data_IF_111515353505
#
_entry.id   IF_111515353505
#
_cell.length_a   1.000
_cell.length_b   1.000
_cell.length_c   1.000
_cell.angle_alpha   90.00
_cell.angle_beta   90.00
_cell.angle_gamma   90.00
#
_symmetry.space_group_name_H-M   'P 1'
#
loop_
_entity.id
_entity.type
_entity.pdbx_description
1 polymer ?
#
# COMPACT_ATOMS: atom_id res chain seq x y z
N UNK A 1 -9.25 25.44 -1.43
CA UNK A 1 -9.84 24.38 -0.43
C UNK A 1 -9.31 23.27 -1.36
N UNK A 2 -8.59 22.27 -0.15
CA UNK A 2 -7.69 21.08 -0.58
C UNK A 2 -8.67 20.20 -1.27
N UNK A 3 -8.59 19.56 -2.48
CA UNK A 3 -9.28 18.42 -3.11
C UNK A 3 -9.01 17.04 -2.88
N UNK A 4 -9.91 16.31 -2.57
CA UNK A 4 -9.77 14.89 -1.96
C UNK A 4 -10.14 14.05 -3.11
N UNK A 5 -9.55 13.49 -3.60
CA UNK A 5 -9.70 12.26 -4.61
C UNK A 5 -9.13 10.73 -3.92
N UNK A 6 -10.65 10.23 -3.50
CA UNK A 6 -10.14 8.23 -3.40
C UNK A 6 -10.61 7.63 -4.80
N UNK A 7 -9.48 6.48 -5.11
CA UNK A 7 -8.90 6.06 -5.96
C UNK A 7 -9.63 4.55 -5.15
N UNK A 8 -10.43 3.61 -6.28
CA UNK A 8 -10.43 1.84 -5.73
C UNK A 8 -9.41 1.19 -6.37
N UNK A 9 -8.93 0.10 -5.80
CA UNK A 9 -7.98 -0.60 -6.89
C UNK A 9 -9.01 -1.10 -7.98
N UNK A 10 -8.04 -1.60 -8.92
CA UNK A 10 -8.55 -2.16 -10.24
C UNK A 10 -8.32 -4.00 -9.67
N UNK A 11 -7.80 -4.17 -9.17
CA UNK A 11 -7.40 -5.49 -8.64
C UNK A 11 -6.70 -5.51 -7.07
N UNK A 12 -7.30 -6.78 -6.35
CA UNK A 12 -6.20 -7.13 -5.37
C UNK A 12 -5.91 -8.68 -5.12
N UNK A 13 -4.89 -9.34 -4.98
CA UNK A 13 -4.71 -10.96 -4.70
C UNK A 13 -3.75 -11.03 -3.87
N UNK A 14 -3.27 -12.08 -3.15
CA UNK A 14 -2.16 -12.61 -2.98
C UNK A 14 -1.92 -13.61 -3.11
N UNK A 15 -0.45 -14.21 -3.02
CA UNK A 15 0.21 -15.44 -3.03
C UNK A 15 1.06 -15.79 -1.75
N UNK A 16 1.47 -17.45 -1.45
CA UNK A 16 1.70 -17.62 -0.57
C UNK A 16 2.40 -18.85 -0.89
N UNK A 17 3.61 -19.01 -0.37
CA UNK A 17 5.08 -19.71 -0.21
C UNK A 17 4.74 -21.53 -0.39
N UNK A 18 3.34 -21.58 0.54
CA UNK A 18 3.17 -22.87 0.82
C UNK A 18 2.30 -23.47 -0.35
N UNK A 19 1.28 -22.97 -1.21
CA UNK A 19 1.11 -23.02 -2.32
C UNK A 19 1.49 -22.03 -3.52
N UNK A 20 2.30 -22.58 -3.99
CA UNK A 20 3.24 -21.64 -4.68
C UNK A 20 2.79 -21.48 -6.28
N UNK A 21 1.94 -22.43 -6.51
CA UNK A 21 1.15 -22.94 -7.76
C UNK A 21 -0.14 -21.63 -7.74
N UNK A 22 -0.75 -21.51 -6.89
CA UNK A 22 -2.15 -20.94 -6.42
C UNK A 22 -2.81 -19.88 -6.57
N UNK A 23 -3.87 -19.31 -7.00
CA UNK A 23 -3.80 -17.96 -7.13
C UNK A 23 -5.31 -17.78 -6.12
N UNK A 24 -5.36 -16.23 -5.24
CA UNK A 24 -6.46 -16.56 -4.40
C UNK A 24 -7.05 -15.02 -4.70
N UNK A 25 -7.44 -14.68 -6.09
CA UNK A 25 -7.83 -13.39 -6.43
C UNK A 25 -9.50 -13.40 -6.05
N UNK A 26 -10.37 -13.91 -5.90
CA UNK A 26 -11.28 -14.32 -5.56
C UNK A 26 -11.72 -13.89 -3.87
N UNK A 27 -10.77 -14.06 -3.32
CA UNK A 27 -10.22 -14.23 -1.69
C UNK A 27 -11.16 -12.65 -1.23
N UNK A 28 -11.67 -12.84 -0.13
CA UNK A 28 -12.42 -11.44 0.64
C UNK A 28 -11.47 -10.11 1.54
N UNK A 29 -10.08 -11.14 1.48
CA UNK A 29 -8.74 -10.87 2.24
C UNK A 29 -7.59 -10.80 1.45
N UNK A 30 -6.73 -10.24 1.40
CA UNK A 30 -5.39 -10.10 0.98
C UNK A 30 -4.34 -10.11 2.46
N UNK A 31 -3.01 -11.04 2.05
CA UNK A 31 -2.50 -11.52 3.59
C UNK A 31 -0.86 -10.71 2.91
N UNK A 32 -0.33 -10.06 3.92
CA UNK A 32 0.97 -9.91 3.96
C UNK A 32 1.96 -10.49 5.06
N UNK A 33 3.47 -10.81 5.11
CA UNK A 33 4.03 -11.29 6.47
C UNK A 33 4.26 -12.75 6.14
N UNK A 34 4.39 -13.56 7.36
CA UNK A 34 4.88 -15.02 7.69
C UNK A 34 4.20 -15.11 8.67
N UNK A 35 3.45 -17.05 8.16
CA UNK A 35 2.94 -17.63 9.21
C UNK A 35 3.81 -18.40 9.88
N UNK A 36 4.25 -18.76 10.99
CA UNK A 36 5.24 -20.24 11.72
C UNK A 36 4.57 -20.79 11.49
N UNK A 37 4.79 -22.28 10.91
CA UNK A 37 4.67 -23.24 11.52
C UNK A 37 5.63 -24.15 12.50
N UNK A 38 7.01 -23.94 12.54
CA UNK A 38 7.84 -23.89 13.46
C UNK A 38 9.35 -22.97 13.57
N UNK A 39 10.10 -22.95 14.56
CA UNK A 39 11.14 -21.91 14.09
C UNK A 39 11.49 -21.92 12.73
N UNK A 40 12.10 -22.90 12.27
CA UNK A 40 12.88 -23.60 10.92
C UNK A 40 11.94 -23.31 9.99
N UNK A 41 10.25 -23.24 9.48
CA UNK A 41 9.50 -23.71 8.67
C UNK A 41 8.59 -22.42 8.44
N UNK A 42 7.87 -21.73 7.81
CA UNK A 42 7.04 -20.21 7.81
C UNK A 42 6.60 -20.51 6.27
N UNK A 43 5.29 -20.07 6.11
CA UNK A 43 4.81 -19.42 4.78
C UNK A 43 5.09 -17.96 4.81
N UNK A 44 5.58 -17.68 3.48
CA UNK A 44 5.31 -16.24 3.43
C UNK A 44 4.22 -15.74 2.60
N UNK A 45 3.73 -14.84 3.04
CA UNK A 45 2.51 -14.24 2.33
C UNK A 45 2.67 -12.55 1.44
N UNK A 46 2.15 -12.23 0.48
CA UNK A 46 2.48 -11.15 -0.56
C UNK A 46 1.41 -11.14 -1.07
N UNK A 47 1.11 -9.79 -0.81
CA UNK A 47 -0.23 -9.05 -1.45
C UNK A 47 0.23 -8.18 -2.64
N UNK A 48 -0.93 -8.70 -3.92
CA UNK A 48 -0.18 -7.59 -4.70
C UNK A 48 -1.91 -6.96 -5.18
N UNK A 49 -1.29 -5.37 -5.70
CA UNK A 49 -2.72 -4.40 -5.94
C UNK A 49 -2.01 -3.65 -6.91
N UNK A 50 -3.48 -3.51 -7.87
CA UNK A 50 -3.04 -2.38 -9.19
C UNK A 50 -4.01 -1.25 -8.70
N UNK A 51 -3.73 -0.12 -9.43
CA UNK A 51 -4.73 0.68 -9.31
C UNK A 51 -4.73 0.81 -10.71
N UNK A 52 -5.86 2.14 -11.27
CA UNK A 52 -5.65 2.89 -12.16
C UNK A 52 -5.54 4.41 -12.24
N UNK A 53 -4.72 5.28 -12.25
CA UNK A 53 -4.31 6.57 -12.42
C UNK A 53 -4.68 7.54 -13.37
N UNK A 54 -4.97 6.83 -14.51
CA UNK A 54 -5.97 7.89 -15.25
C UNK A 54 -6.49 9.29 -14.77
N UNK A 55 -6.70 9.00 -13.71
CA UNK A 55 -7.66 10.12 -13.33
C UNK A 55 -6.64 11.07 -12.46
N UNK A 56 -5.32 10.99 -12.04
CA UNK A 56 -4.71 11.75 -11.55
C UNK A 56 -3.84 12.57 -12.57
N UNK A 57 -4.12 13.64 -12.25
CA UNK A 57 -2.79 15.04 -13.04
C UNK A 57 -1.89 14.75 -12.11
N UNK A 58 0.06 15.08 -12.92
CA UNK A 58 0.70 14.80 -12.02
C UNK A 58 1.64 15.72 -11.25
N UNK A 59 0.89 17.52 -11.33
CA UNK A 59 1.09 18.45 -11.18
C UNK A 59 1.03 19.04 -9.87
N UNK A 60 -0.48 18.35 -8.75
CA UNK A 60 -0.56 19.29 -8.14
C UNK A 60 -0.54 18.33 -6.67
N UNK A 61 -0.09 16.77 -6.88
CA UNK A 61 -0.38 15.62 -5.51
C UNK A 61 1.02 16.16 -5.06
N UNK A 62 0.41 16.76 -3.48
CA UNK A 62 1.00 16.75 -2.56
C UNK A 62 1.40 15.42 -1.68
N UNK A 63 0.62 14.97 -1.23
CA UNK A 63 0.52 13.48 -0.59
C UNK A 63 -0.74 12.55 -0.96
N UNK A 64 -0.20 11.39 -1.38
CA UNK A 64 -0.68 10.25 -1.39
C UNK A 64 -0.37 9.21 -0.70
N UNK A 65 -1.50 8.41 -0.03
CA UNK A 65 -1.69 7.49 1.18
C UNK A 65 -2.62 6.36 0.73
N UNK A 66 -1.59 5.19 0.40
CA UNK A 66 -2.61 3.86 0.47
C UNK A 66 -2.93 3.44 1.80
N UNK A 67 -4.46 3.44 1.71
CA UNK A 67 -5.31 3.31 2.96
C UNK A 67 -5.56 1.59 2.78
N UNK A 68 -5.11 0.55 4.06
CA UNK A 68 -5.38 -0.73 4.43
C UNK A 68 -6.46 -0.76 5.17
N UNK A 69 -7.86 -1.55 5.22
CA UNK A 69 -8.52 -1.81 6.34
C UNK A 69 -7.87 -3.15 7.04
N UNK A 70 -7.41 -3.03 8.06
CA UNK A 70 -6.97 -4.28 9.21
C UNK A 70 -7.82 -5.01 9.37
N UNK A 71 -7.90 -6.50 8.86
CA UNK A 71 -9.00 -7.27 9.41
C UNK A 71 -8.75 -8.29 10.92
N UNK A 72 -7.44 -8.45 10.76
CA UNK A 72 -6.94 -9.10 12.10
C UNK A 72 -5.32 -8.95 11.64
N UNK A 73 -4.91 -9.64 12.66
CA UNK A 73 -3.01 -9.61 13.10
C UNK A 73 -2.72 -11.19 13.66
N UNK A 74 -2.26 -11.96 12.69
CA UNK A 74 -2.21 -12.83 13.57
C UNK A 74 -0.60 -13.19 13.82
N UNK A 75 -0.82 -12.79 15.35
CA UNK A 75 0.56 -12.78 15.96
C UNK A 75 0.90 -14.45 16.23
N UNK A 76 1.50 -15.41 15.52
CA UNK A 76 2.32 -16.23 15.98
C UNK A 76 2.37 -16.03 17.57
N UNK A 77 2.34 -16.52 18.80
CA UNK A 77 2.83 -16.58 19.40
C UNK A 77 4.15 -16.62 19.86
N UNK A 78 5.28 -17.37 19.06
CA UNK A 78 6.30 -18.14 18.88
C UNK A 78 7.10 -16.61 18.27
N UNK A 79 8.18 -16.13 19.67
CA UNK A 79 9.37 -15.34 19.89
C UNK A 79 9.41 -14.80 18.40
N UNK A 80 9.50 -13.27 18.81
CA UNK A 80 10.26 -12.30 18.05
C UNK A 80 9.60 -12.00 16.76
N UNK A 81 7.99 -12.34 16.74
CA UNK A 81 7.08 -11.30 15.72
C UNK A 81 7.07 -9.94 15.69
N UNK A 82 7.65 -9.03 15.11
CA UNK A 82 6.96 -7.64 14.53
C UNK A 82 6.30 -8.06 13.69
N UNK A 83 5.32 -6.74 13.93
CA UNK A 83 4.35 -6.23 12.91
C UNK A 83 4.89 -5.17 11.57
N UNK A 84 6.08 -5.36 11.73
CA UNK A 84 6.84 -4.74 10.73
C UNK A 84 6.55 -5.25 8.83
N UNK A 85 6.08 -4.66 8.31
CA UNK A 85 5.76 -4.56 6.84
C UNK A 85 6.83 -4.16 5.61
N UNK A 86 6.72 -4.41 4.74
CA UNK A 86 7.09 -3.70 3.57
C UNK A 86 6.05 -3.21 2.48
N UNK A 87 5.78 -2.24 1.96
CA UNK A 87 5.78 -1.89 0.71
C UNK A 87 6.28 -1.52 -0.61
N UNK A 88 6.35 -2.61 -1.79
CA UNK A 88 7.69 -2.51 -3.26
C UNK A 88 6.76 -1.74 -4.05
N UNK A 89 6.79 -0.86 -5.05
CA UNK A 89 6.95 -0.92 -6.44
C UNK A 89 7.33 -2.04 -7.07
N UNK A 90 6.14 -2.91 -8.19
CA UNK A 90 6.49 -3.46 -8.95
C UNK A 90 6.99 -3.41 -10.47
N UNK A 91 8.10 -4.08 -11.09
CA UNK A 91 8.95 -3.86 -11.71
C UNK A 91 8.47 -3.98 -13.17
N UNK A 92 7.53 -5.01 -12.72
CA UNK A 92 6.85 -5.99 -14.05
C UNK A 92 5.59 -6.11 -14.10
N UNK A 93 4.24 -5.99 -15.02
CA UNK A 93 2.98 -6.13 -14.91
C UNK A 93 2.75 -7.64 -14.30
N UNK A 94 1.57 -7.84 -13.82
CA UNK A 94 0.99 -9.17 -13.15
C UNK A 94 -0.05 -9.08 -13.80
N UNK A 95 -0.94 -10.49 -14.46
CA UNK A 95 -2.52 -10.66 -14.38
C UNK A 95 -2.88 -11.34 -13.10
N UNK A 96 -4.22 -10.47 -12.34
CA UNK A 96 -4.25 -11.00 -11.04
C UNK A 96 -5.05 -12.13 -11.13
N UNK A 97 -5.60 -12.59 -11.77
CA UNK A 97 -6.95 -13.97 -12.41
C UNK A 97 -5.62 -14.94 -12.16
N UNK A 98 -4.44 -14.69 -12.46
CA UNK A 98 -3.36 -16.49 -12.99
C UNK A 98 -2.02 -16.21 -12.30
N UNK A 99 -1.75 -15.07 -11.34
CA UNK A 99 -0.98 -14.56 -10.52
C UNK A 99 -0.38 -15.69 -9.07
N UNK A 100 0.55 -16.32 -9.61
CA UNK A 100 1.19 -17.25 -8.32
C UNK A 100 2.41 -16.63 -7.60
N UNK A 101 2.77 -17.34 -6.53
CA UNK A 101 4.00 -17.17 -5.92
C UNK A 101 5.26 -17.02 -6.53
N UNK A 102 5.42 -18.21 -7.79
CA UNK A 102 6.24 -18.39 -8.78
C UNK A 102 6.33 -17.43 -9.81
N UNK A 103 5.44 -16.53 -10.37
CA UNK A 103 5.31 -15.51 -11.29
C UNK A 103 4.92 -14.62 -10.96
N UNK A 104 5.06 -14.00 -8.94
CA UNK A 104 4.96 -12.82 -8.85
C UNK A 104 6.32 -12.16 -9.32
N UNK A 105 5.38 -10.72 -9.37
CA UNK A 105 6.77 -9.55 -10.10
C UNK A 105 7.80 -8.95 -9.11
N UNK A 106 8.97 -9.31 -10.06
CA UNK A 106 9.71 -8.10 -9.33
C UNK A 106 9.89 -7.02 -8.44
N UNK A 107 10.38 -6.64 -7.28
CA UNK A 107 9.86 -5.46 -6.62
C UNK A 107 11.36 -4.28 -6.78
N UNK A 108 11.07 -3.29 -6.49
CA UNK A 108 12.13 -2.26 -6.45
C UNK A 108 12.32 -1.93 -4.68
N UNK A 109 12.78 -0.26 -4.49
CA UNK A 109 12.85 -0.79 -3.18
C UNK A 109 11.66 -0.10 -2.45
N UNK A 110 11.78 -0.99 -1.38
CA UNK A 110 10.91 -1.08 -0.30
C UNK A 110 10.51 0.66 0.61
N UNK A 111 9.07 1.03 0.89
CA UNK A 111 8.56 1.63 2.25
C UNK A 111 8.29 0.62 3.25
N UNK A 112 8.82 1.03 3.95
CA UNK A 112 8.52 0.09 5.23
C UNK A 112 7.48 0.92 6.39
N UNK A 113 6.39 -0.39 7.11
CA UNK A 113 5.92 0.40 7.90
C UNK A 113 5.35 -0.67 8.82
N UNK A 114 4.68 -0.12 9.91
CA UNK A 114 4.27 -1.07 11.14
C UNK A 114 3.17 -0.97 11.30
N UNK A 115 2.53 -2.13 11.65
CA UNK A 115 1.35 -2.28 12.57
C UNK A 115 0.86 -2.84 13.88
N UNK A 116 0.18 -1.53 14.53
CA UNK A 116 -0.42 -1.89 15.92
C UNK A 116 -1.44 -2.94 15.89
N UNK A 117 -1.30 -3.61 16.91
CA UNK A 117 -2.90 -4.01 17.60
C UNK A 117 -3.68 -3.52 17.56
N UNK A 118 -4.04 -1.87 17.92
CA UNK A 118 -4.70 -1.34 17.93
C UNK A 118 -5.62 -0.48 16.84
N UNK A 119 -4.53 -1.12 15.58
CA UNK A 119 -4.98 -0.70 13.78
C UNK A 119 -5.97 -1.62 13.38
N UNK A 120 -6.24 -3.03 14.43
CA UNK A 120 -7.35 -3.88 14.17
C UNK A 120 -8.85 -3.23 14.14
N UNK A 121 -9.49 -3.86 13.09
CA UNK A 121 -11.05 -3.04 12.68
C UNK A 121 -11.14 -1.67 11.91
N UNK A 122 -9.93 -1.09 11.51
CA UNK A 122 -9.38 0.41 11.49
C UNK A 122 -8.49 0.66 9.80
N UNK A 123 -8.69 1.24 9.13
CA UNK A 123 -8.13 2.00 8.10
C UNK A 123 -6.37 2.26 8.39
N UNK A 124 -5.59 2.00 8.13
CA UNK A 124 -4.19 2.52 8.27
C UNK A 124 -3.86 3.39 7.32
N UNK A 125 -2.87 4.20 7.20
CA UNK A 125 -2.07 5.40 6.00
C UNK A 125 -0.86 5.15 5.61
N UNK A 126 -0.95 4.53 4.67
CA UNK A 126 0.81 4.56 4.29
C UNK A 126 1.41 5.60 3.03
N UNK A 127 2.25 6.43 3.13
CA UNK A 127 2.61 7.83 2.43
C UNK A 127 3.30 6.70 1.30
N UNK A 128 2.50 6.78 0.17
CA UNK A 128 3.32 6.10 -1.04
C UNK A 128 3.53 6.98 -2.07
N UNK A 129 3.84 8.14 -1.50
CA UNK A 129 3.67 9.77 -2.58
C UNK A 129 4.54 9.21 -3.83
N UNK A 130 6.23 8.89 -3.34
CA UNK A 130 7.05 8.51 -4.09
C UNK A 130 6.94 7.55 -5.14
N UNK A 131 6.25 6.65 -4.60
CA UNK A 131 5.81 5.54 -5.51
C UNK A 131 5.19 5.92 -6.55
N UNK A 132 3.92 6.71 -6.77
CA UNK A 132 2.84 7.13 -7.23
C UNK A 132 3.54 8.19 -8.27
N UNK A 133 4.29 9.08 -7.43
CA UNK A 133 4.98 10.29 -8.24
C UNK A 133 6.54 9.24 -9.33
N UNK A 134 6.56 8.48 -9.00
CA UNK A 134 7.43 7.40 -10.03
C UNK A 134 6.59 6.81 -10.98
N UNK A 135 5.62 6.19 -11.05
CA UNK A 135 4.77 5.82 -12.08
C UNK A 135 4.05 7.10 -13.13
N UNK A 136 3.86 8.06 -12.22
CA UNK A 136 3.58 8.91 -12.67
C UNK A 136 4.62 9.47 -14.11
N UNK A 137 5.63 9.46 -13.44
CA UNK A 137 6.71 10.01 -14.59
C UNK A 137 7.05 9.03 -15.60
N UNK A 138 7.14 7.92 -15.31
CA UNK A 138 7.55 6.70 -16.05
C UNK A 138 6.74 5.67 -16.84
N UNK A 139 5.33 6.24 -16.41
CA UNK A 139 4.11 5.35 -16.88
C UNK A 139 4.60 4.12 -16.83
N UNK A 140 4.87 3.83 -15.75
CA UNK A 140 5.48 1.68 -15.52
C UNK A 140 4.13 1.48 -14.01
N UNK A 141 3.19 1.84 -14.06
CA UNK A 141 2.69 1.74 -13.33
C UNK A 141 1.75 0.33 -13.05
N UNK A 142 2.51 -0.75 -12.99
CA UNK A 142 2.26 -2.38 -12.41
C UNK A 142 2.35 -2.55 -10.58
N UNK A 143 1.46 -1.64 -10.41
CA UNK A 143 0.93 -2.10 -9.30
C UNK A 143 2.05 -2.32 -8.00
N UNK A 144 1.49 -2.36 -6.78
CA UNK A 144 2.01 -2.76 -5.63
C UNK A 144 2.39 -4.07 -5.01
N UNK A 145 3.49 -4.62 -4.24
CA UNK A 145 3.37 -6.04 -3.44
C UNK A 145 3.63 -5.31 -1.89
N UNK A 146 3.12 -6.01 -1.13
CA UNK A 146 3.13 -5.84 -0.01
C UNK A 146 3.58 -7.24 0.37
N UNK A 147 4.87 -7.06 1.47
CA UNK A 147 5.36 -8.19 2.12
C UNK A 147 5.71 -8.23 3.74
N UNK A 148 6.65 -8.91 3.98
CA UNK A 148 7.27 -9.17 5.44
C UNK A 148 8.20 -8.25 5.02
N UNK A 149 8.93 -7.36 6.05
CA UNK A 149 10.24 -6.99 5.60
C UNK A 149 11.31 -7.82 6.23
N UNK A 150 11.24 -9.11 7.04
CA UNK A 150 11.73 -9.95 7.58
C UNK A 150 11.29 -11.56 7.71
N UNK A 151 11.37 -12.18 7.92
CA UNK A 151 11.54 -13.72 8.26
C UNK A 151 10.56 -13.63 9.22
N UNK A 152 10.05 -12.94 10.22
CA UNK A 152 9.56 -12.76 12.15
C UNK A 152 8.36 -11.51 11.66
N UNK A 153 8.16 -11.44 10.37
CA UNK A 153 6.63 -10.24 10.13
C UNK A 153 5.93 -11.07 10.42
N UNK A 154 4.74 -10.50 11.82
CA UNK A 154 3.56 -11.44 11.68
C UNK A 154 2.82 -11.70 10.40
N UNK A 155 1.67 -12.46 10.22
CA UNK A 155 1.14 -12.48 9.14
C UNK A 155 -0.08 -11.37 9.99
N UNK A 156 -0.43 -10.57 8.72
CA UNK A 156 -1.17 -9.81 8.76
C UNK A 156 -2.48 -9.49 7.45
N UNK A 157 -4.10 -9.28 8.23
CA UNK A 157 -4.82 -9.68 6.82
C UNK A 157 -5.39 -8.45 6.84
N UNK A 158 -5.90 -7.99 5.81
CA UNK A 158 -6.48 -6.95 4.71
C UNK A 158 -7.43 -7.39 4.45
N UNK A 159 -8.32 -6.16 4.56
CA UNK A 159 -9.37 -6.80 3.23
C UNK A 159 -8.97 -6.77 1.67
N UNK A 160 -9.34 -7.35 1.18
CA UNK A 160 -9.22 -7.10 -0.38
C UNK A 160 -10.38 -6.51 -1.14
N UNK A 161 -10.48 -6.15 -3.01
CA UNK A 161 -11.23 -5.29 -3.37
C UNK A 161 -12.92 -5.97 -2.97
N UNK A 162 -12.63 -7.13 -2.85
CA UNK A 162 -14.14 -8.62 -2.78
C UNK A 162 -14.69 -7.98 -1.66
N UNK A 163 -14.18 -7.35 -0.46
CA UNK A 163 -14.73 -6.72 0.84
C UNK A 163 -15.72 -5.79 0.81
N UNK A 164 -16.01 -5.31 1.78
CA UNK A 164 -17.23 -3.88 1.93
C UNK A 164 -16.33 -2.50 2.19
N UNK A 165 -14.73 -3.09 2.82
CA UNK A 165 -13.95 -1.97 2.99
C UNK A 165 -12.52 -2.08 2.10
N UNK A 166 -12.70 -1.84 0.95
CA UNK A 166 -11.85 -2.26 -0.27
C UNK A 166 -10.15 -1.66 0.44
N UNK A 167 -9.12 -1.72 -0.18
CA UNK A 167 -7.99 -0.78 -0.21
C UNK A 167 -8.52 0.60 -1.11
N UNK A 168 -7.59 1.64 -0.38
CA UNK A 168 -7.75 2.49 -0.77
C UNK A 168 -6.44 3.43 -1.77
N UNK A 169 -6.72 4.43 -2.61
CA UNK A 169 -5.71 5.47 -2.68
C UNK A 169 -6.61 6.61 -2.12
N UNK A 170 -5.75 7.57 -1.56
CA UNK A 170 -6.15 8.90 -0.81
C UNK A 170 -5.37 10.08 -1.06
N UNK A 171 -5.49 10.76 -2.25
CA UNK A 171 -4.97 12.11 -2.22
C UNK A 171 -5.28 13.17 -1.63
N UNK A 172 -4.33 14.08 -1.28
CA UNK A 172 -4.39 15.30 -0.95
C UNK A 172 -3.49 16.50 -1.43
N UNK A 173 -4.61 17.26 -1.89
CA UNK A 173 -3.58 18.57 -2.98
C UNK A 173 -3.67 19.71 -1.51
N UNK A 174 -2.43 20.36 -1.79
CA UNK A 174 -2.27 21.49 -1.22
C UNK A 174 -2.88 22.47 -2.48
N UNK A 175 -3.90 23.72 -1.82
CA UNK A 175 -3.71 24.64 -2.92
C UNK A 175 -2.89 25.54 -2.94
N UNK A 176 -1.94 25.76 -4.35
CA UNK A 176 -0.62 26.60 -4.27
C UNK A 176 -1.64 27.99 -4.44
N UNK A 177 -2.52 28.34 -4.54
CA UNK A 177 -3.19 30.13 -4.35
C UNK A 177 -3.45 30.42 -2.80
N UNK A 178 -3.00 29.34 -1.72
CA UNK A 178 -3.01 30.06 -0.32
C UNK A 178 -1.64 30.51 0.25
N UNK A 179 -0.66 30.50 -0.98
CA UNK A 179 0.88 31.23 -0.33
C UNK A 179 0.70 32.61 -1.01
N UNK A 180 0.62 32.61 -2.03
CA UNK A 180 0.84 34.06 -2.93
C UNK A 180 0.13 34.91 -2.46
N UNK A 181 -1.27 35.09 -1.84
CA UNK A 181 -1.92 36.55 -0.74
C UNK A 181 -1.24 36.86 0.62
N UNK A 182 -0.46 35.38 0.79
CA UNK A 182 0.00 35.89 2.20
C UNK A 182 1.55 36.71 2.15
N UNK A 183 2.16 36.82 0.83
CA UNK A 183 3.62 37.94 0.59
C UNK A 183 3.39 39.06 0.20
N UNK A 184 1.76 39.76 -0.19
CA UNK A 184 1.67 40.82 -0.60
C UNK A 184 1.22 41.99 0.41
N UNK A 185 1.04 40.64 1.60
CA UNK A 185 0.16 42.21 3.23
C UNK A 185 1.15 42.33 3.79
N UNK A 186 3.03 41.79 3.50
CA UNK A 186 3.72 42.29 4.88
C UNK A 186 4.70 43.54 4.13
N UNK A 187 4.26 44.41 2.96
CA UNK A 187 5.50 45.09 2.10
C UNK A 187 4.66 46.74 2.26
N UNK A 188 3.58 46.27 2.71
CA UNK A 188 2.75 47.92 2.98
C UNK A 188 2.65 48.28 4.23
N UNK A 189 3.22 47.86 5.20
CA UNK A 189 2.67 49.06 6.39
C UNK A 189 4.45 48.89 7.29
N UNK A 190 5.55 50.02 6.37
CA UNK A 190 6.25 50.73 7.43
C UNK A 190 6.47 51.51 6.23
N UNK A 191 6.03 52.56 6.25
CA UNK A 191 6.53 54.08 6.36
C UNK A 191 5.16 54.88 6.33
N UNK A 192 5.22 55.32 7.12
CA UNK A 192 3.96 56.51 7.71
C UNK A 192 4.68 56.44 9.33
#
# INVERSE_FOLDING_TARGET
MSSIIKIKPLSTTYVDSGHANQNFCENRNIFAGSFHKSACSSVMFKSLINFDLKDLNSHDLSNIYLCLYVNDINSDTSYYSNSILSIYKNLEPFNNSNVTWNSSPCNDYPIHFTIDPSDVGKYIKINITSIVKSWLKNNDNYGLSIEANNYYSSLIKFASINSDKPPLLYTQNMDINCEYNNYNTLVNHSCR
#
